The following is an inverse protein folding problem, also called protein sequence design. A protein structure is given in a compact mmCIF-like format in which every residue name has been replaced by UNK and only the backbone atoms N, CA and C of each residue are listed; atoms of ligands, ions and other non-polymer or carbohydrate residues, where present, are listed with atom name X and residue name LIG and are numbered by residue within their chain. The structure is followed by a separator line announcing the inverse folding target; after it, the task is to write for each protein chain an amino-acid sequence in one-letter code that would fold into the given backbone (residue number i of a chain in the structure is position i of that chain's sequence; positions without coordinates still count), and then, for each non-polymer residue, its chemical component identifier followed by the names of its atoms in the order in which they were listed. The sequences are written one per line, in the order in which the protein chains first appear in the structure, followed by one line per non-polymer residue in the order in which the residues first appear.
data_IF_767059960088
#
_entry.id   IF_767059960088
#
_cell.length_a   1.000
_cell.length_b   1.000
_cell.length_c   1.000
_cell.angle_alpha   90.00
_cell.angle_beta   90.00
_cell.angle_gamma   90.00
#
_symmetry.space_group_name_H-M   'P 1'
#
loop_
_entity.id
_entity.type
_entity.pdbx_description
1 polymer ?
#
# COMPACT_ATOMS: atom_id res chain seq x y z
N UNK A 1 14.66 36.59 9.29
CA UNK A 1 14.74 35.04 10.44
C UNK A 1 15.91 34.76 9.50
N UNK A 2 16.98 34.11 10.25
CA UNK A 2 18.01 33.18 9.91
C UNK A 2 17.16 32.02 10.03
N UNK A 3 17.51 30.89 8.59
CA UNK A 3 17.24 29.92 8.82
C UNK A 3 17.84 29.30 10.00
N UNK A 4 16.73 28.09 10.50
CA UNK A 4 17.22 27.08 12.01
C UNK A 4 18.27 26.21 11.48
N UNK A 5 19.47 25.69 11.73
CA UNK A 5 20.45 25.22 11.83
C UNK A 5 20.12 23.53 11.62
N UNK A 6 20.27 22.88 10.15
CA UNK A 6 20.46 21.62 9.68
C UNK A 6 20.80 20.58 10.61
N UNK A 7 21.43 20.99 11.39
CA UNK A 7 22.09 19.72 12.28
C UNK A 7 20.82 19.40 13.73
N UNK A 8 20.32 19.80 13.62
CA UNK A 8 18.91 19.62 14.84
C UNK A 8 17.81 19.28 13.59
N UNK A 9 17.70 18.77 12.76
CA UNK A 9 16.73 18.40 11.98
C UNK A 9 17.21 17.15 11.48
N UNK A 10 18.26 16.39 11.38
CA UNK A 10 19.10 15.24 11.16
C UNK A 10 19.33 15.05 9.97
N UNK A 11 19.93 16.01 9.34
CA UNK A 11 20.21 16.15 7.58
C UNK A 11 19.42 16.36 6.85
N UNK A 12 17.61 16.81 7.03
CA UNK A 12 16.92 17.24 6.17
C UNK A 12 16.69 18.43 6.17
N UNK A 13 16.84 19.34 4.85
CA UNK A 13 16.39 20.36 4.94
C UNK A 13 15.31 20.40 4.36
N UNK A 14 14.17 19.94 5.15
CA UNK A 14 13.29 19.95 4.76
C UNK A 14 11.80 19.92 5.65
N UNK A 15 10.13 20.11 5.85
CA UNK A 15 9.54 19.69 6.87
C UNK A 15 9.63 17.76 7.11
N UNK A 16 9.54 17.89 8.47
CA UNK A 16 9.48 16.66 9.04
C UNK A 16 8.41 15.88 8.21
N UNK A 17 8.64 14.73 7.82
CA UNK A 17 7.28 13.70 7.03
C UNK A 17 6.40 13.99 7.70
N UNK A 18 5.36 13.91 7.50
CA UNK A 18 3.78 13.68 8.50
C UNK A 18 3.14 12.69 8.04
N UNK A 19 2.38 11.82 8.64
CA UNK A 19 1.51 10.85 8.29
C UNK A 19 0.47 11.68 7.86
N UNK A 20 -0.24 10.72 7.16
CA UNK A 20 -1.62 10.85 6.27
C UNK A 20 -2.78 11.32 7.71
N UNK A 21 -3.57 12.15 7.43
CA UNK A 21 -4.70 11.70 8.04
C UNK A 21 -6.13 10.96 8.11
N UNK A 22 -6.47 10.29 9.12
CA UNK A 22 -7.39 9.54 9.14
C UNK A 22 -8.42 9.54 8.04
N UNK A 23 -9.02 10.58 7.55
CA UNK A 23 -9.46 11.05 6.24
C UNK A 23 -8.96 11.04 4.80
N UNK A 24 -7.91 11.48 4.84
CA UNK A 24 -6.70 10.96 3.91
C UNK A 24 -6.18 9.26 3.50
N UNK A 25 -6.19 8.60 4.66
CA UNK A 25 -5.69 7.47 4.68
C UNK A 25 -7.12 6.92 4.17
N UNK A 26 -7.97 6.82 4.55
CA UNK A 26 -9.36 6.50 3.99
C UNK A 26 -9.55 6.70 2.43
N UNK A 27 -9.65 7.37 2.18
CA UNK A 27 -9.37 7.75 1.02
C UNK A 27 -8.20 7.23 -0.40
N UNK A 28 -7.09 7.51 0.02
CA UNK A 28 -5.71 6.73 -0.21
C UNK A 28 -5.87 5.20 -0.30
N UNK A 29 -6.70 4.49 0.74
CA UNK A 29 -6.88 2.91 0.76
C UNK A 29 -7.97 2.38 0.10
N UNK A 30 -9.37 3.20 -0.43
CA UNK A 30 -10.24 3.39 -1.05
C UNK A 30 -10.17 3.35 -2.53
N UNK A 31 -9.14 4.26 -3.33
CA UNK A 31 -8.46 4.22 -4.42
C UNK A 31 -7.71 3.55 -4.54
N UNK A 32 -6.54 2.92 -3.71
CA UNK A 32 -5.56 2.17 -3.64
C UNK A 32 -5.68 0.76 -4.30
N UNK A 33 -6.44 0.68 -2.98
CA UNK A 33 -6.75 -0.80 -2.93
C UNK A 33 -8.49 -1.10 -3.67
N UNK A 34 -8.87 -0.32 -3.99
CA UNK A 34 -10.29 -0.21 -4.42
C UNK A 34 -11.50 -0.58 -3.40
N UNK A 35 -10.97 -0.85 -2.37
CA UNK A 35 -12.28 -0.77 -1.21
C UNK A 35 -12.15 -0.51 0.07
N UNK A 36 -12.65 0.27 0.61
CA UNK A 36 -12.79 0.43 2.27
C UNK A 36 -12.17 -0.26 3.04
N UNK A 37 -11.48 0.30 4.32
CA UNK A 37 -11.10 -0.37 5.40
C UNK A 37 -12.52 -0.26 6.74
N UNK A 38 -13.28 -1.18 6.56
CA UNK A 38 -14.71 -0.88 7.26
C UNK A 38 -14.70 -0.59 8.67
N UNK A 39 -13.42 -0.97 9.38
CA UNK A 39 -12.63 -0.62 10.91
C UNK A 39 -12.49 0.52 11.25
N UNK A 40 -11.72 1.51 10.05
CA UNK A 40 -11.04 2.61 10.20
C UNK A 40 -11.78 3.35 10.93
N UNK A 41 -13.12 3.49 10.77
CA UNK A 41 -14.21 4.51 12.03
C UNK A 41 -13.83 4.71 13.09
N UNK A 42 -13.91 2.98 13.79
CA UNK A 42 -13.95 2.23 14.82
C UNK A 42 -12.70 2.60 15.40
N UNK A 43 -11.47 2.57 14.50
CA UNK A 43 -10.27 3.00 14.85
C UNK A 43 -9.66 4.61 15.03
N UNK A 44 -10.16 5.17 14.21
CA UNK A 44 -10.26 7.06 14.09
C UNK A 44 -9.35 7.39 15.34
N UNK A 45 -10.09 7.35 16.81
CA UNK A 45 -9.16 7.91 17.63
C UNK A 45 -7.89 7.46 18.24
N UNK A 46 -7.89 5.95 18.16
CA UNK A 46 -6.62 5.40 18.39
C UNK A 46 -5.64 5.83 17.41
N UNK A 47 -6.08 6.06 16.11
CA UNK A 47 -5.01 6.62 14.91
C UNK A 47 -5.12 8.55 15.15
N UNK A 48 -5.48 9.25 16.13
CA UNK A 48 -5.25 10.51 16.65
C UNK A 48 -6.24 11.17 15.68
N UNK A 49 -6.99 10.89 15.04
CA UNK A 49 -8.20 11.73 15.12
C UNK A 49 -8.64 12.49 16.05
N UNK A 50 -9.02 14.06 15.66
CA UNK A 50 -9.49 14.93 16.58
C UNK A 50 -10.58 14.56 16.73
N UNK A 51 -11.21 14.78 18.18
CA UNK A 51 -12.20 14.76 19.07
C UNK A 51 -12.93 16.17 18.62
N UNK A 52 -12.44 16.98 18.25
CA UNK A 52 -13.25 18.36 18.51
C UNK A 52 -13.85 19.21 20.01
N UNK A 53 -13.93 18.06 20.92
CA UNK A 53 -14.39 18.04 22.32
C UNK A 53 -13.18 19.03 23.18
N UNK A 54 -12.13 18.02 23.16
CA UNK A 54 -11.07 17.99 23.72
C UNK A 54 -9.93 17.88 22.76
N UNK A 55 -9.85 17.58 21.66
CA UNK A 55 -8.12 17.91 20.92
C UNK A 55 -8.88 18.60 19.26
N UNK A 56 -8.29 19.50 18.86
CA UNK A 56 -9.05 20.38 18.02
C UNK A 56 -8.03 19.93 16.65
N UNK A 57 -7.09 19.56 17.01
CA UNK A 57 -5.78 19.34 15.80
C UNK A 57 -5.37 17.40 15.84
N UNK A 58 -5.65 16.73 15.21
CA UNK A 58 -5.29 15.24 14.31
C UNK A 58 -3.83 15.14 14.66
N UNK A 59 -3.21 14.49 15.07
CA UNK A 59 -1.99 13.96 15.80
C UNK A 59 -0.94 13.42 14.00
N UNK A 60 -0.61 14.13 13.29
CA UNK A 60 0.14 13.53 12.37
C UNK A 60 1.30 13.40 12.71
N UNK A 61 2.19 13.12 13.60
CA UNK A 61 2.74 12.35 14.05
C UNK A 61 3.36 10.77 13.98
N UNK A 62 4.71 10.24 13.15
CA UNK A 62 4.89 8.97 13.10
C UNK A 62 4.62 8.30 14.77
N UNK A 63 4.09 7.29 14.93
CA UNK A 63 3.62 6.26 16.24
C UNK A 63 3.88 4.83 15.68
N UNK A 64 4.52 4.07 16.82
CA UNK A 64 4.18 2.77 16.47
C UNK A 64 2.78 2.15 16.44
N UNK A 65 1.71 2.82 16.97
CA UNK A 65 0.20 2.70 17.06
C UNK A 65 -0.07 2.35 15.55
N UNK A 66 0.21 4.19 14.88
CA UNK A 66 -0.35 3.81 13.49
C UNK A 66 0.34 3.09 12.75
N UNK A 67 1.74 2.46 12.98
CA UNK A 67 2.35 1.52 12.16
C UNK A 67 1.93 0.44 12.04
N UNK A 68 1.54 -0.15 13.38
CA UNK A 68 0.31 -1.40 13.95
C UNK A 68 -0.58 -1.38 13.04
N UNK A 69 -1.41 -0.53 13.50
CA UNK A 69 -2.89 -0.06 12.83
C UNK A 69 -2.51 -0.46 10.91
N UNK A 70 -1.51 0.75 10.50
CA UNK A 70 -1.21 0.37 8.94
C UNK A 70 -1.40 -1.28 8.72
N UNK A 71 -0.38 -1.96 9.48
CA UNK A 71 -0.67 -3.28 9.02
C UNK A 71 -1.13 -4.60 9.40
N UNK A 72 -2.20 -4.10 10.11
CA UNK A 72 -3.42 -4.77 10.39
C UNK A 72 -4.62 -4.24 9.13
N UNK A 73 -4.68 -3.22 9.26
CA UNK A 73 -5.35 -2.44 8.08
C UNK A 73 -4.95 -3.10 6.89
N UNK A 74 -4.01 -2.77 6.27
CA UNK A 74 -3.25 -3.29 5.15
C UNK A 74 -3.51 -5.31 4.73
N UNK A 75 -3.07 -6.09 5.74
CA UNK A 75 -3.43 -7.17 5.75
C UNK A 75 -4.75 -7.73 5.24
N UNK A 76 -6.05 -6.83 6.22
CA UNK A 76 -7.42 -6.73 5.93
C UNK A 76 -7.82 -7.04 4.47
N UNK A 77 -7.09 -5.60 3.86
CA UNK A 77 -8.14 -4.71 2.69
C UNK A 77 -7.18 -5.55 1.77
N UNK A 78 -5.62 -5.91 1.48
CA UNK A 78 -5.17 -6.38 0.87
C UNK A 78 -5.47 -8.00 0.76
N UNK A 79 -5.58 -8.63 1.25
CA UNK A 79 -6.50 -10.14 1.39
C UNK A 79 -8.17 -10.24 0.78
N UNK A 80 -8.68 -9.54 1.18
CA UNK A 80 -10.41 -9.27 0.82
C UNK A 80 -10.30 -9.06 -0.31
N UNK A 81 -9.69 -7.91 -0.93
CA UNK A 81 -9.44 -7.18 -2.71
C UNK A 81 -8.88 -8.66 -3.47
N UNK A 82 -7.51 -9.26 -3.00
CA UNK A 82 -7.01 -10.37 -4.04
C UNK A 82 -7.56 -11.68 -3.99
N UNK A 83 -8.62 -11.67 -2.80
CA UNK A 83 -9.36 -13.12 -3.06
C UNK A 83 -10.87 -12.77 -3.89
N UNK A 84 -11.17 -11.46 -3.81
CA UNK A 84 -12.38 -10.58 -4.45
C UNK A 84 -12.06 -11.03 -5.65
N UNK A 85 -10.52 -10.39 -6.63
CA UNK A 85 -10.46 -10.60 -8.05
C UNK A 85 -10.12 -12.23 -8.65
N UNK A 86 -9.76 -12.98 -7.53
CA UNK A 86 -10.17 -14.28 -8.78
C UNK A 86 -11.58 -14.81 -9.10
N UNK A 87 -12.57 -14.30 -8.67
CA UNK A 87 -13.89 -14.16 -9.66
C UNK A 87 -14.06 -13.30 -10.43
N UNK A 88 -13.31 -12.95 -10.62
CA UNK A 88 -13.23 -11.57 -11.78
C UNK A 88 -12.65 -11.84 -13.11
N UNK A 89 -13.81 -12.35 -13.87
CA UNK A 89 -13.44 -12.51 -15.19
C UNK A 89 -12.77 -11.64 -16.13
N UNK A 90 -13.28 -10.11 -16.09
CA UNK A 90 -12.90 -8.98 -16.71
C UNK A 90 -11.87 -7.96 -16.16
N UNK A 91 -10.22 -8.42 -16.44
CA UNK A 91 -9.24 -7.94 -15.79
C UNK A 91 -9.58 -6.02 -15.51
N UNK A 92 -10.12 -5.55 -16.77
CA UNK A 92 -10.39 -3.82 -16.51
C UNK A 92 -11.42 -3.62 -15.18
N UNK A 93 -11.75 -4.61 -14.34
CA UNK A 93 -12.56 -4.79 -13.47
C UNK A 93 -12.03 -4.69 -12.55
N UNK A 94 -10.59 -5.37 -12.19
CA UNK A 94 -9.77 -5.76 -11.11
C UNK A 94 -8.53 -4.39 -10.84
N UNK A 95 -8.47 -4.19 -9.73
CA UNK A 95 -7.15 -3.42 -9.29
C UNK A 95 -6.12 -3.90 -8.95
N UNK A 96 -5.74 -5.19 -8.17
CA UNK A 96 -4.54 -5.40 -7.98
C UNK A 96 -3.58 -6.46 -8.98
N UNK A 97 -4.72 -7.13 -9.96
CA UNK A 97 -4.28 -7.96 -10.88
C UNK A 97 -4.88 -7.56 -12.38
N UNK A 98 -4.99 -6.32 -12.73
CA UNK A 98 -5.36 -5.52 -13.73
C UNK A 98 -4.75 -5.99 -15.11
N UNK A 99 -3.45 -5.71 -15.01
CA UNK A 99 -2.45 -6.07 -15.87
C UNK A 99 -2.20 -7.50 -16.31
N UNK A 100 -2.97 -8.18 -15.29
CA UNK A 100 -2.80 -9.99 -15.94
C UNK A 100 -3.28 -10.82 -16.52
N UNK A 101 -2.91 -11.40 -17.90
CA UNK A 101 -4.09 -11.56 -18.82
C UNK A 101 -4.37 -12.61 -18.06
N UNK A 102 -6.27 -12.98 -18.49
CA UNK A 102 -6.78 -14.22 -18.49
C UNK A 102 -6.93 -14.23 -16.69
N UNK A 103 -7.34 -15.28 -16.50
CA UNK A 103 -7.61 -16.16 -15.06
C UNK A 103 -6.52 -16.23 -13.78
N UNK A 104 -6.43 -15.45 -12.68
CA UNK A 104 -5.69 -15.50 -11.99
C UNK A 104 -5.23 -17.78 -11.11
N UNK A 105 -4.44 -18.17 -12.18
CA UNK A 105 -4.18 -19.44 -11.54
C UNK A 105 -3.13 -19.44 -11.23
N UNK A 106 -1.99 -19.25 -12.20
CA UNK A 106 -0.72 -19.46 -12.31
C UNK A 106 0.40 -18.09 -12.12
N UNK A 107 0.55 -17.53 -11.40
CA UNK A 107 1.25 -16.00 -11.79
C UNK A 107 2.74 -16.08 -11.66
N UNK A 108 3.54 -17.67 -11.26
CA UNK A 108 4.76 -18.04 -11.68
C UNK A 108 4.96 -18.05 -13.41
N UNK A 109 3.79 -18.33 -14.35
CA UNK A 109 4.13 -18.68 -15.69
C UNK A 109 4.26 -16.91 -16.66
N UNK A 110 3.89 -15.88 -15.61
CA UNK A 110 3.84 -14.70 -16.22
C UNK A 110 5.71 -14.13 -16.47
N UNK A 111 5.25 -13.76 -17.92
CA UNK A 111 6.67 -13.11 -18.28
C UNK A 111 7.34 -12.35 -17.57
N UNK A 112 8.52 -12.25 -17.43
CA UNK A 112 9.73 -10.61 -17.07
C UNK A 112 8.79 -9.48 -17.61
N UNK A 113 8.54 -9.48 -19.12
CA UNK A 113 8.10 -7.87 -19.16
C UNK A 113 6.05 -7.97 -18.56
N UNK A 114 5.64 -8.95 -18.27
CA UNK A 114 4.24 -8.71 -17.55
C UNK A 114 4.77 -8.46 -15.93
N UNK A 115 5.57 -9.02 -15.20
CA UNK A 115 5.79 -9.07 -14.30
C UNK A 115 6.08 -7.08 -13.66
N UNK A 116 6.60 -6.95 -15.03
CA UNK A 116 7.67 -5.76 -14.75
C UNK A 116 6.11 -4.57 -15.38
N UNK A 117 4.99 -4.95 -16.27
CA UNK A 117 3.82 -3.99 -15.95
C UNK A 117 3.23 -3.78 -14.89
N UNK A 118 3.07 -5.22 -14.44
CA UNK A 118 2.46 -5.33 -13.12
C UNK A 118 2.96 -4.75 -11.59
N UNK A 119 4.09 -4.46 -11.80
CA UNK A 119 5.03 -4.02 -10.46
C UNK A 119 4.95 -2.21 -10.92
N UNK A 120 5.23 -1.35 -12.08
CA UNK A 120 4.85 -0.33 -12.43
C UNK A 120 3.45 0.14 -12.39
N UNK A 121 2.61 -0.50 -13.14
CA UNK A 121 1.09 -0.16 -12.58
C UNK A 121 0.86 -0.03 -11.16
N UNK A 122 1.22 -0.76 -10.24
CA UNK A 122 1.04 -0.98 -8.56
C UNK A 122 1.59 -0.06 -8.05
N UNK A 123 3.20 0.64 -8.30
CA UNK A 123 3.66 1.22 -7.68
C UNK A 123 3.40 2.85 -8.31
N UNK A 124 2.97 2.90 -9.25
CA UNK A 124 2.03 4.34 -10.01
C UNK A 124 0.43 4.31 -9.70
N UNK A 125 0.09 3.33 -8.71
CA UNK A 125 -1.26 3.49 -8.39
C UNK A 125 -1.34 3.80 -6.71
N UNK A 126 0.00 2.64 -5.87
CA UNK A 126 -0.16 2.83 -4.95
C UNK A 126 0.35 4.44 -4.03
N UNK A 127 1.80 4.72 -4.88
CA UNK A 127 2.84 5.92 -4.59
C UNK A 127 2.94 7.14 -5.87
N UNK A 128 1.58 7.15 -6.58
CA UNK A 128 1.40 8.07 -7.94
C UNK A 128 3.14 8.35 -8.76
N UNK A 129 3.56 7.09 -8.32
CA UNK A 129 5.54 7.32 -9.29
C UNK A 129 4.88 6.06 -9.69
N UNK A 130 5.74 5.51 -10.55
CA UNK A 130 6.27 4.80 -11.36
C UNK A 130 7.58 4.58 -10.72
N UNK A 131 7.70 2.57 -10.31
CA UNK A 131 9.23 2.02 -10.24
C UNK A 131 9.40 2.36 -11.76
N UNK A 132 11.29 2.64 -11.02
CA UNK A 132 12.17 2.73 -12.82
C UNK A 132 13.91 2.07 -11.23
N UNK A 133 14.89 2.18 -12.26
CA UNK A 133 16.15 2.20 -11.45
C UNK A 133 16.42 0.76 -11.30
N UNK A 134 17.13 0.65 -10.14
CA UNK A 134 17.56 0.14 -9.25
C UNK A 134 16.53 -0.71 -8.42
N UNK A 135 15.47 0.06 -8.23
CA UNK A 135 14.16 -0.50 -7.03
C UNK A 135 13.36 -1.66 -7.57
N UNK A 136 13.29 -1.57 -9.26
CA UNK A 136 12.32 -2.20 -9.72
C UNK A 136 12.40 -3.44 -9.68
N UNK A 137 14.02 -3.95 -9.96
CA UNK A 137 14.10 -5.39 -10.28
C UNK A 137 14.20 -6.01 -8.16
N UNK A 138 14.25 -5.44 -7.63
CA UNK A 138 13.47 -5.65 -6.10
C UNK A 138 12.13 -6.04 -6.09
N UNK A 139 11.63 -5.53 -6.58
CA UNK A 139 9.94 -5.52 -6.48
C UNK A 139 9.54 -6.52 -7.41
N UNK A 140 10.61 -6.51 -8.75
CA UNK A 140 9.70 -7.80 -9.70
C UNK A 140 10.20 -9.28 -8.84
N UNK A 141 11.82 -9.16 -7.84
CA UNK A 141 11.86 -10.30 -7.31
C UNK A 141 11.00 -10.59 -6.43
N UNK A 142 10.39 -9.60 -5.54
CA UNK A 142 9.33 -9.86 -4.44
C UNK A 142 7.90 -10.39 -4.97
N UNK A 143 7.60 -10.14 -6.47
CA UNK A 143 6.50 -10.79 -6.95
C UNK A 143 6.79 -12.12 -7.23
N UNK A 144 7.97 -12.16 -7.57
CA UNK A 144 8.59 -13.64 -8.26
C UNK A 144 8.14 -14.42 -6.91
N UNK A 145 8.90 -14.09 -5.98
CA UNK A 145 8.94 -14.90 -4.42
C UNK A 145 7.16 -15.24 -3.87
N UNK A 146 6.92 -14.08 -3.54
CA UNK A 146 5.35 -14.30 -3.49
C UNK A 146 4.47 -15.47 -4.28
N UNK A 147 4.69 -14.80 -6.04
CA UNK A 147 4.04 -16.02 -6.65
C UNK A 147 4.06 -17.19 -6.42
N UNK A 148 5.76 -17.61 -6.41
CA UNK A 148 6.37 -19.11 -6.11
C UNK A 148 5.72 -19.62 -4.51
N UNK A 149 5.57 -19.15 -3.86
CA UNK A 149 4.94 -19.67 -2.44
C UNK A 149 3.29 -19.53 -2.92
N UNK A 150 2.67 -18.57 -3.14
CA UNK A 150 1.77 -18.60 -3.78
C UNK A 150 0.69 -19.83 -4.21
N UNK A 151 1.61 -20.22 -5.10
CA UNK A 151 1.46 -21.61 -6.17
C UNK A 151 1.40 -22.58 -5.30
N UNK A 152 2.37 -22.84 -4.28
CA UNK A 152 3.17 -24.28 -3.43
C UNK A 152 1.55 -23.80 -2.58
N UNK A 153 1.20 -22.74 -2.40
CA UNK A 153 0.01 -22.88 -0.92
C UNK A 153 -1.49 -23.35 -1.77
N UNK A 154 -1.21 -23.30 -3.16
CA UNK A 154 -2.59 -23.24 -4.08
C UNK A 154 -3.69 -22.08 -3.67
N UNK A 155 -3.04 -20.89 -3.50
CA UNK A 155 -3.73 -19.31 -3.40
C UNK A 155 -2.87 -18.22 -3.98
N UNK A 156 -3.72 -18.59 -5.39
CA UNK A 156 -2.56 -17.72 -6.53
C UNK A 156 -3.09 -16.27 -6.16
N UNK A 157 -3.90 -15.79 -5.21
CA UNK A 157 -4.89 -14.36 -5.03
C UNK A 157 -3.71 -13.98 -4.22
N UNK A 158 -2.92 -14.37 -3.08
CA UNK A 158 -1.70 -14.31 -1.99
C UNK A 158 -0.39 -13.24 -2.32
N UNK A 159 -0.44 -14.02 -4.46
CA UNK A 159 0.64 -13.18 -4.92
C UNK A 159 0.60 -11.54 -4.64
N UNK A 160 -0.75 -10.99 -5.05
CA UNK A 160 -1.34 -10.03 -5.32
C UNK A 160 -1.28 -9.11 -4.06
N UNK A 161 -1.45 -10.40 -2.64
CA UNK A 161 -1.80 -9.60 -1.38
C UNK A 161 -0.68 -9.80 -1.20
N UNK A 162 0.68 -10.31 -1.03
CA UNK A 162 1.72 -9.83 -0.40
C UNK A 162 2.11 -7.93 -1.22
N UNK A 163 1.69 -7.99 -2.70
CA UNK A 163 2.44 -7.05 -2.86
C UNK A 163 1.93 -5.80 -2.36
N UNK A 164 0.46 -5.35 -2.46
CA UNK A 164 -0.80 -4.44 -1.69
C UNK A 164 -0.12 -4.65 -0.43
N UNK A 165 0.23 -5.73 0.18
CA UNK A 165 0.51 -5.31 1.66
C UNK A 165 1.82 -4.39 1.89
N UNK A 166 2.72 -5.05 0.94
CA UNK A 166 4.19 -4.49 1.09
C UNK A 166 3.90 -3.05 0.62
N UNK A 167 3.39 -2.64 -0.14
CA UNK A 167 3.20 -1.58 -1.25
C UNK A 167 2.20 -0.26 0.33
N UNK A 168 1.40 -0.60 0.69
CA UNK A 168 0.80 -0.10 1.36
C UNK A 168 1.44 0.69 2.91
N UNK A 169 2.26 -0.61 3.66
CA UNK A 169 3.01 -0.35 4.58
C UNK A 169 4.47 0.36 4.09
N UNK A 170 4.44 0.61 3.24
CA UNK A 170 5.89 1.57 2.76
C UNK A 170 5.69 3.69 3.11
N UNK A 171 6.80 3.68 3.69
CA UNK A 171 6.56 4.77 3.94
C UNK A 171 5.81 5.88 3.05
N UNK A 172 6.28 5.72 1.89
CA UNK A 172 6.06 6.46 0.47
C UNK A 172 3.90 6.11 0.90
N UNK A 173 3.84 5.47 1.25
CA UNK A 173 2.20 5.13 1.26
C UNK A 173 1.23 6.25 2.56
N UNK A 174 2.35 6.01 3.46
CA UNK A 174 1.86 6.77 4.62
C UNK A 174 2.55 8.15 4.97
N UNK A 175 3.33 8.37 4.22
CA UNK A 175 3.34 9.92 4.91
C UNK A 175 3.49 11.11 3.61
N UNK A 176 3.42 12.16 3.83
CA UNK A 176 4.04 13.43 2.52
C UNK A 176 4.53 14.39 3.33
#
# INVERSE_FOLDING_TARGET
MPLPDPEEQGGSVGRAPRRLTVAQLKTSIQTTVGRPWDELETLAPSLGRADYANIVTENTEPNLVFAKFMEDGARKVCLDQAAAELNQADPNARVLSRTVPGSIKDMKALSDAQVEQLVVYLSTRFWGAPLAGEELPKWKRLFTQSSTRALTLKKPDQAFAVMCIAMMTDTRFITY
#
